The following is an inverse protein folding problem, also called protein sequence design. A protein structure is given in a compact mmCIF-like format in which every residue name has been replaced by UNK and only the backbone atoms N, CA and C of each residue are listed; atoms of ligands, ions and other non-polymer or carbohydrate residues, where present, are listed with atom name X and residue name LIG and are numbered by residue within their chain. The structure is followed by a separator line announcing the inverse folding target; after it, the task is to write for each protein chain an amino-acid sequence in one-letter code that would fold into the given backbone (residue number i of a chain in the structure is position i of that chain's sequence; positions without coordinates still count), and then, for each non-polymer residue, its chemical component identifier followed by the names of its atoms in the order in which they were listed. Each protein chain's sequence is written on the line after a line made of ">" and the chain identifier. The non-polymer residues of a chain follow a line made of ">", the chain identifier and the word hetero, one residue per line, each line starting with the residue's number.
data_IF_896915065266
#
_entry.id   IF_896915065266
#
_cell.length_a   1.000
_cell.length_b   1.000
_cell.length_c   1.000
_cell.angle_alpha   90.00
_cell.angle_beta   90.00
_cell.angle_gamma   90.00
#
_symmetry.space_group_name_H-M   'P 1'
#
loop_
_entity.id
_entity.type
_entity.pdbx_description
1 polymer ?
#
# COMPACT_ATOMS: atom_id res chain seq x y z
N UNK A 1 27.06 -25.64 63.60
CA UNK A 1 25.72 -24.86 63.42
C UNK A 1 25.30 -23.54 63.60
N UNK A 2 26.60 -22.66 64.28
CA UNK A 2 26.71 -21.64 64.41
C UNK A 2 27.59 -20.32 63.97
N UNK A 3 28.21 -21.24 62.79
CA UNK A 3 29.36 -20.41 62.04
C UNK A 3 28.59 -19.69 60.30
N UNK A 4 27.77 -20.32 60.19
CA UNK A 4 26.75 -20.31 58.91
C UNK A 4 25.71 -18.80 59.13
N UNK A 5 25.15 -19.36 60.32
CA UNK A 5 24.28 -18.03 60.99
C UNK A 5 25.38 -16.70 60.93
N UNK A 6 26.61 -16.44 61.45
CA UNK A 6 26.87 -15.47 61.54
C UNK A 6 26.90 -14.71 59.86
N UNK A 7 27.50 -15.38 59.25
CA UNK A 7 27.84 -15.26 57.68
C UNK A 7 26.61 -14.51 56.64
N UNK A 8 25.41 -15.34 57.29
CA UNK A 8 24.35 -14.99 56.68
C UNK A 8 23.83 -13.27 57.31
N UNK A 9 24.04 -13.24 58.22
CA UNK A 9 23.68 -12.12 59.01
C UNK A 9 24.34 -10.82 58.61
N UNK A 10 25.81 -11.30 58.69
CA UNK A 10 26.91 -9.60 58.06
C UNK A 10 26.32 -9.85 56.34
N UNK A 11 25.87 -10.77 55.89
CA UNK A 11 25.18 -10.32 54.38
C UNK A 11 24.04 -9.69 54.32
N UNK A 12 23.19 -9.93 55.26
CA UNK A 12 21.88 -8.97 55.56
C UNK A 12 22.40 -8.14 56.17
N UNK A 13 22.92 -7.79 57.05
CA UNK A 13 23.68 -6.07 57.50
C UNK A 13 24.37 -5.25 56.56
N UNK A 14 25.62 -6.14 55.51
CA UNK A 14 26.26 -5.63 54.18
C UNK A 14 25.07 -5.14 53.02
N UNK A 15 23.94 -6.00 53.19
CA UNK A 15 22.98 -6.01 51.95
C UNK A 15 21.49 -4.79 52.85
N UNK A 16 22.12 -4.24 53.91
CA UNK A 16 21.28 -3.01 54.38
C UNK A 16 22.05 -1.77 54.49
N UNK A 17 22.77 -1.61 54.38
CA UNK A 17 23.84 -0.42 54.47
C UNK A 17 24.22 0.30 53.12
N UNK A 18 23.76 -0.65 51.95
CA UNK A 18 24.39 0.07 50.59
C UNK A 18 23.03 0.94 49.65
N UNK A 19 22.15 1.26 50.96
CA UNK A 19 20.87 1.82 50.02
C UNK A 19 20.75 3.56 50.11
N UNK A 20 21.76 3.97 50.15
CA UNK A 20 21.80 5.20 50.84
C UNK A 20 22.80 6.02 49.29
N UNK A 21 22.18 6.19 47.72
CA UNK A 21 22.26 6.91 47.30
C UNK A 21 21.00 6.82 46.29
N UNK A 22 19.84 6.66 46.67
CA UNK A 22 18.35 6.89 46.08
C UNK A 22 17.95 8.79 45.91
N UNK A 23 18.92 9.16 44.98
CA UNK A 23 18.35 10.43 44.80
C UNK A 23 17.82 10.98 43.30
N UNK A 24 17.47 9.52 42.63
CA UNK A 24 17.13 9.43 40.94
C UNK A 24 16.22 8.89 40.95
N UNK A 25 15.17 9.65 41.56
CA UNK A 25 13.71 8.51 41.34
C UNK A 25 12.66 9.68 41.14
N UNK A 26 11.37 9.05 40.29
CA UNK A 26 10.41 9.72 39.43
C UNK A 26 9.77 10.67 40.92
N UNK A 27 9.56 11.63 40.81
CA UNK A 27 9.15 12.83 41.95
C UNK A 27 7.73 12.52 42.00
N UNK A 28 7.16 12.52 42.88
CA UNK A 28 5.56 12.88 43.15
C UNK A 28 4.54 13.90 41.91
N UNK A 29 5.68 15.04 42.36
CA UNK A 29 5.12 16.40 41.32
C UNK A 29 5.66 16.25 40.05
N UNK A 30 6.88 15.15 39.62
CA UNK A 30 6.78 15.63 38.09
C UNK A 30 6.04 14.35 37.90
N UNK A 31 5.61 13.54 38.02
CA UNK A 31 4.64 12.54 37.75
C UNK A 31 3.11 13.48 37.80
N UNK A 32 2.84 14.25 38.48
CA UNK A 32 1.53 14.77 38.33
C UNK A 32 1.69 15.78 36.97
N UNK A 33 3.09 16.47 37.09
CA UNK A 33 2.96 17.66 36.01
C UNK A 33 3.18 16.92 34.32
N UNK A 34 3.59 15.53 34.75
CA UNK A 34 3.28 14.75 33.40
C UNK A 34 1.67 14.15 33.49
N UNK A 35 0.69 14.25 33.81
CA UNK A 35 -0.75 13.63 33.87
C UNK A 35 -1.64 14.80 33.59
N UNK A 36 -1.33 16.26 34.89
CA UNK A 36 -2.29 17.34 34.48
C UNK A 36 -1.01 18.55 34.51
N UNK A 37 -2.19 19.08 33.60
CA UNK A 37 -1.47 20.41 32.90
C UNK A 37 -1.79 20.93 31.35
N UNK A 38 -1.22 21.79 30.75
CA UNK A 38 -1.48 22.72 29.65
C UNK A 38 0.03 21.47 28.71
N UNK A 39 -0.30 21.02 27.33
CA UNK A 39 0.23 20.21 26.49
C UNK A 39 1.93 20.40 26.62
N UNK A 40 2.01 21.85 26.45
CA UNK A 40 3.86 22.00 26.72
C UNK A 40 4.46 21.66 28.03
N UNK A 41 3.24 22.11 28.92
CA UNK A 41 4.29 21.85 30.46
C UNK A 41 4.60 20.55 30.48
N UNK A 42 3.68 19.72 29.84
CA UNK A 42 3.65 17.95 30.52
C UNK A 42 4.29 17.85 29.72
N UNK A 43 4.83 18.17 28.05
CA UNK A 43 6.14 17.98 26.92
C UNK A 43 7.47 18.09 27.96
N UNK A 44 7.09 19.07 28.60
CA UNK A 44 8.36 19.39 29.42
C UNK A 44 8.83 18.76 30.69
N UNK A 45 7.68 18.56 31.25
CA UNK A 45 8.18 17.23 32.20
C UNK A 45 7.95 16.22 31.72
N UNK A 46 7.85 15.73 30.77
CA UNK A 46 8.79 14.43 30.33
C UNK A 46 10.24 14.49 29.79
N UNK A 47 10.14 15.41 29.19
CA UNK A 47 11.62 15.71 28.66
C UNK A 47 12.94 15.41 29.97
N UNK A 48 12.02 16.23 31.12
CA UNK A 48 12.80 16.17 32.31
C UNK A 48 12.91 14.53 33.03
N UNK A 49 11.60 14.10 33.16
CA UNK A 49 11.95 12.86 33.22
C UNK A 49 12.86 12.21 32.90
N UNK A 50 12.79 11.73 31.31
CA UNK A 50 13.84 11.57 30.22
C UNK A 50 15.31 11.92 30.95
N UNK A 51 15.78 12.39 31.06
CA UNK A 51 17.71 12.63 32.00
C UNK A 51 18.12 11.78 32.41
N UNK A 52 17.08 11.31 33.88
CA UNK A 52 17.60 10.32 34.48
C UNK A 52 16.44 8.99 34.50
N UNK A 53 15.70 8.45 33.77
CA UNK A 53 15.15 7.75 33.81
C UNK A 53 14.71 6.42 34.79
N UNK A 54 13.83 6.30 35.47
CA UNK A 54 13.87 5.10 36.56
C UNK A 54 13.24 4.02 35.68
N UNK A 55 12.90 2.88 36.79
CA UNK A 55 11.64 1.95 36.07
C UNK A 55 10.64 2.41 36.10
N UNK A 56 10.09 3.26 37.22
CA UNK A 56 8.73 3.51 37.50
C UNK A 56 8.56 4.60 36.36
N UNK A 57 9.25 5.90 35.98
CA UNK A 57 9.34 6.43 34.60
C UNK A 57 8.74 5.89 33.10
N UNK A 58 9.06 4.47 33.50
CA UNK A 58 9.13 3.87 32.82
C UNK A 58 7.96 3.09 32.51
N UNK A 59 7.51 2.88 33.60
CA UNK A 59 5.99 2.11 33.86
C UNK A 59 4.85 3.25 33.88
N UNK A 60 5.03 4.64 34.31
CA UNK A 60 3.96 5.59 34.20
C UNK A 60 3.89 6.04 32.67
N UNK A 61 4.57 5.63 31.49
CA UNK A 61 4.65 5.94 30.62
C UNK A 61 3.92 4.87 29.70
N UNK A 62 4.05 4.15 30.26
CA UNK A 62 3.72 3.18 29.45
C UNK A 62 2.27 2.72 29.44
N UNK A 63 1.85 2.85 31.28
CA UNK A 63 0.59 3.41 31.55
C UNK A 63 -0.32 4.01 31.01
N UNK A 64 0.02 5.35 30.75
CA UNK A 64 0.18 6.74 29.77
C UNK A 64 -0.41 5.82 28.60
N UNK A 65 0.09 5.60 27.73
CA UNK A 65 0.15 5.02 26.49
C UNK A 65 -0.91 3.82 26.28
N UNK A 66 -1.48 2.94 27.09
CA UNK A 66 -2.40 1.91 27.89
C UNK A 66 -3.85 2.88 28.06
N UNK A 67 -3.79 3.81 28.18
CA UNK A 67 -4.93 4.64 28.55
C UNK A 67 -5.66 4.18 30.18
N UNK A 68 -4.59 3.10 30.82
CA UNK A 68 -4.69 2.59 32.49
C UNK A 68 -4.28 4.10 33.55
N UNK A 69 -3.44 4.91 33.01
CA UNK A 69 -3.01 5.65 33.93
C UNK A 69 -4.18 6.82 34.43
N UNK A 70 -4.79 7.32 35.91
CA UNK A 70 -5.38 7.62 36.63
C UNK A 70 -4.90 8.41 37.25
N UNK A 71 -5.82 9.64 37.89
CA UNK A 71 -5.20 10.61 38.96
C UNK A 71 -6.00 10.64 40.00
N UNK A 72 -5.79 10.64 41.14
CA UNK A 72 -6.67 10.16 42.56
C UNK A 72 -5.93 10.58 43.76
N UNK A 73 -6.63 11.84 44.67
CA UNK A 73 -5.71 12.26 45.75
C UNK A 73 -4.90 13.06 45.45
N UNK A 74 -4.50 13.76 44.47
CA UNK A 74 -2.94 14.31 43.77
C UNK A 74 -1.66 13.34 43.71
N UNK A 75 -2.08 12.33 43.31
CA UNK A 75 -1.26 11.51 43.04
C UNK A 75 -1.91 10.43 41.67
N UNK A 76 -0.79 9.99 40.75
CA UNK A 76 -0.89 9.28 40.10
C UNK A 76 -0.90 8.03 40.01
N UNK A 77 -1.77 7.00 39.38
CA UNK A 77 -1.89 6.01 39.62
C UNK A 77 -1.78 4.98 38.16
N UNK A 78 -1.49 4.18 37.98
CA UNK A 78 -1.33 2.93 37.04
C UNK A 78 -1.94 1.63 37.33
N UNK A 79 -3.29 1.62 36.45
CA UNK A 79 -3.96 0.61 36.83
C UNK A 79 -3.90 -0.70 36.46
N UNK A 80 -3.46 -2.07 36.65
CA UNK A 80 -2.94 -3.15 36.51
C UNK A 80 -4.32 -4.16 37.08
N UNK A 81 -4.85 -5.22 36.28
CA UNK A 81 -5.79 -6.44 36.63
C UNK A 81 -6.80 -6.01 38.19
N UNK A 82 -7.36 -4.43 38.01
CA UNK A 82 -8.19 -4.20 39.53
C UNK A 82 -7.49 -3.50 40.66
N UNK A 83 -6.09 -3.82 40.54
CA UNK A 83 -5.30 -3.20 41.37
C UNK A 83 -4.57 -1.78 40.87
N UNK A 84 -4.82 -0.51 41.69
CA UNK A 84 -3.94 0.83 41.20
C UNK A 84 -2.40 1.08 42.22
N UNK A 85 -1.71 0.71 41.52
CA UNK A 85 -0.30 1.10 41.91
C UNK A 85 -0.17 2.31 41.68
N UNK A 86 0.66 3.06 42.76
CA UNK A 86 0.86 4.47 42.97
C UNK A 86 2.27 4.58 41.85
N UNK A 87 2.43 5.62 40.77
CA UNK A 87 3.19 5.84 40.17
C UNK A 87 4.82 6.09 40.84
N UNK A 88 4.78 6.49 42.09
CA UNK A 88 6.25 6.67 42.55
C UNK A 88 6.61 6.35 43.61
N UNK A 89 5.50 5.85 44.36
CA UNK A 89 5.77 4.90 45.69
C UNK A 89 5.79 3.42 45.57
N UNK A 90 5.17 2.95 44.28
CA UNK A 90 4.28 1.43 44.28
C UNK A 90 3.66 1.19 45.68
N UNK A 91 3.33 1.89 46.15
CA UNK A 91 1.74 0.99 47.16
C UNK A 91 0.74 0.86 46.20
N UNK A 92 -0.03 -0.18 46.74
CA UNK A 92 -0.94 -0.65 45.72
C UNK A 92 -2.33 -0.31 46.54
N UNK A 93 -3.30 0.27 46.04
CA UNK A 93 -4.63 -0.02 46.86
C UNK A 93 -5.95 0.39 45.77
N UNK A 94 -7.13 -0.10 45.98
CA UNK A 94 -8.17 0.09 44.82
C UNK A 94 -8.57 1.08 45.12
N UNK A 95 -8.59 1.91 43.49
CA UNK A 95 -8.85 3.39 43.29
C UNK A 95 -10.34 3.42 43.62
N UNK A 96 -11.10 3.98 44.01
CA UNK A 96 -12.35 4.26 44.18
C UNK A 96 -12.88 5.20 42.94
N UNK A 97 -14.59 5.26 42.45
CA UNK A 97 -15.18 5.59 41.39
C UNK A 97 -14.80 6.50 40.91
N UNK A 98 -14.59 8.06 41.20
CA UNK A 98 -14.22 9.51 41.46
C UNK A 98 -12.79 9.02 40.69
N UNK A 99 -11.51 8.54 40.32
CA UNK A 99 -10.37 8.75 39.91
C UNK A 99 -10.66 9.12 39.03
N UNK A 100 -9.71 10.05 38.13
CA UNK A 100 -10.05 10.96 37.11
C UNK A 100 -9.13 10.58 36.19
N UNK A 101 -9.68 10.32 34.71
CA UNK A 101 -8.84 9.89 33.57
C UNK A 101 -7.77 10.62 33.15
N UNK A 102 -6.67 10.48 33.04
CA UNK A 102 -5.82 11.37 32.19
C UNK A 102 -6.01 11.39 30.22
N UNK A 103 -6.56 12.61 30.31
CA UNK A 103 -6.91 12.71 29.06
C UNK A 103 -5.46 12.95 27.91
N UNK A 104 -5.57 12.24 27.16
CA UNK A 104 -4.31 12.28 26.27
C UNK A 104 -5.27 13.19 24.33
N UNK A 105 -4.56 14.29 23.96
CA UNK A 105 -4.91 14.87 22.43
C UNK A 105 -3.64 13.42 21.79
N UNK A 106 -3.63 13.87 20.46
CA UNK A 106 -2.65 13.10 19.53
C UNK A 106 -1.64 13.80 19.45
N UNK A 107 -1.51 14.49 19.72
CA UNK A 107 0.07 15.25 20.09
C UNK A 107 0.97 15.00 21.61
N UNK A 108 0.08 14.33 22.42
CA UNK A 108 0.67 14.18 23.50
C UNK A 108 0.78 12.60 23.43
N UNK A 109 0.41 11.55 22.64
CA UNK A 109 0.04 10.42 22.55
C UNK A 109 1.53 9.83 21.51
N UNK A 110 2.23 11.02 20.50
CA UNK A 110 2.97 10.77 20.18
C UNK A 110 4.07 11.33 20.60
N UNK A 111 4.65 11.98 21.70
CA UNK A 111 5.38 12.61 22.34
C UNK A 111 5.83 11.32 23.58
N UNK A 112 4.54 10.86 24.11
CA UNK A 112 5.10 9.90 24.81
C UNK A 112 5.40 8.27 24.16
N UNK A 113 4.88 8.05 22.70
CA UNK A 113 5.10 6.58 21.89
C UNK A 113 6.72 7.60 22.03
N UNK A 114 7.00 8.74 21.43
CA UNK A 114 8.97 8.96 21.61
C UNK A 114 9.64 8.92 22.52
N UNK A 115 9.09 9.68 24.33
CA UNK A 115 9.50 9.15 25.37
C UNK A 115 9.70 7.40 25.65
N UNK A 116 9.12 6.73 25.56
CA UNK A 116 8.96 5.08 25.54
C UNK A 116 9.81 4.64 24.26
N UNK A 117 10.24 5.05 23.22
CA UNK A 117 11.09 4.75 22.39
C UNK A 117 12.52 5.12 22.78
N UNK A 118 12.51 6.15 23.48
CA UNK A 118 13.65 6.76 24.33
C UNK A 118 14.00 5.35 24.82
N UNK A 119 13.76 5.32 26.63
CA UNK A 119 13.63 4.54 27.02
C UNK A 119 14.06 3.27 26.46
N UNK A 120 13.61 2.44 25.34
CA UNK A 120 13.74 1.13 25.19
C UNK A 120 14.87 1.62 24.35
N UNK A 121 15.37 2.37 23.66
CA UNK A 121 17.25 2.51 23.29
C UNK A 121 17.84 1.71 24.51
N UNK A 122 17.70 2.06 25.72
CA UNK A 122 18.79 0.61 26.65
C UNK A 122 18.22 -0.11 27.47
N UNK A 123 16.77 -0.96 26.61
CA UNK A 123 16.62 -2.44 26.95
C UNK A 123 17.84 -2.99 27.18
N UNK A 124 17.69 -4.58 27.17
CA UNK A 124 18.66 -5.30 27.85
C UNK A 124 18.26 -6.41 26.14
N UNK A 125 17.26 -6.15 25.90
CA UNK A 125 16.36 -6.82 24.04
C UNK A 125 17.31 -5.99 23.69
N UNK A 126 17.77 -6.77 22.45
CA UNK A 126 18.64 -6.26 21.15
C UNK A 126 17.20 -5.53 20.08
N UNK A 127 15.96 -6.39 20.19
CA UNK A 127 14.98 -5.87 19.30
C UNK A 127 14.34 -5.09 19.47
N UNK A 128 13.92 -5.14 20.94
CA UNK A 128 13.37 -3.38 21.22
C UNK A 128 14.33 -2.35 21.63
N UNK A 129 15.34 -2.14 21.37
CA UNK A 129 16.10 -1.03 21.21
C UNK A 129 16.31 -0.83 19.60
N UNK A 130 16.19 -1.90 18.44
CA UNK A 130 16.20 -1.38 16.97
C UNK A 130 14.38 -1.01 16.90
N UNK A 131 13.78 -1.45 17.30
CA UNK A 131 12.08 -0.69 17.14
C UNK A 131 12.13 0.64 17.60
N UNK A 132 12.88 0.74 18.97
CA UNK A 132 13.49 2.24 19.62
C UNK A 132 13.94 3.48 18.70
N UNK A 133 15.39 2.43 17.81
CA UNK A 133 15.90 3.92 17.15
C UNK A 133 15.49 3.60 15.76
N UNK A 134 14.38 2.80 15.40
CA UNK A 134 13.74 2.90 14.01
C UNK A 134 12.15 4.01 14.29
N UNK A 135 11.36 4.11 15.37
CA UNK A 135 10.83 5.03 15.91
C UNK A 135 11.27 6.43 16.00
N UNK A 136 12.48 6.57 16.05
CA UNK A 136 13.44 7.60 16.48
C UNK A 136 14.17 8.48 14.99
N UNK A 137 14.06 7.06 14.07
CA UNK A 137 14.49 7.91 13.13
C UNK A 137 13.18 8.19 11.90
N UNK A 138 11.93 7.81 12.03
CA UNK A 138 10.94 8.37 11.84
C UNK A 138 10.37 9.74 12.14
N UNK A 139 10.51 9.93 13.31
CA UNK A 139 10.02 11.26 13.43
C UNK A 139 11.36 12.16 14.40
N UNK A 140 12.33 12.40 13.65
CA UNK A 140 13.92 13.49 14.04
C UNK A 140 13.31 14.38 14.74
N UNK A 141 14.29 14.62 15.69
CA UNK A 141 14.16 15.37 16.71
C UNK A 141 15.39 15.96 17.18
N UNK A 142 15.87 17.26 17.15
CA UNK A 142 17.38 17.31 17.85
C UNK A 142 17.44 17.54 19.76
N UNK A 143 16.59 17.97 20.54
CA UNK A 143 16.35 17.58 21.80
C UNK A 143 16.85 16.36 22.08
N UNK A 144 16.91 15.49 21.11
CA UNK A 144 16.96 14.04 21.30
C UNK A 144 18.18 13.30 21.10
N UNK A 145 19.31 14.55 20.57
CA UNK A 145 20.60 13.97 19.98
C UNK A 145 21.40 13.17 20.59
N UNK A 146 21.38 13.73 22.11
CA UNK A 146 22.29 13.22 22.98
C UNK A 146 21.98 11.96 23.91
N UNK A 147 21.27 11.74 23.64
CA UNK A 147 20.64 10.47 23.81
C UNK A 147 20.54 9.36 22.93
N UNK A 148 20.53 9.62 21.61
CA UNK A 148 21.14 8.65 20.75
C UNK A 148 22.41 8.61 20.42
N UNK A 149 23.04 9.61 21.00
CA UNK A 149 24.98 9.33 21.23
C UNK A 149 25.37 8.76 21.81
N UNK A 150 24.45 9.18 23.01
CA UNK A 150 25.07 7.87 24.72
C UNK A 150 24.39 6.23 24.14
N UNK A 151 23.57 6.09 23.20
CA UNK A 151 22.83 4.76 23.26
C UNK A 151 24.05 4.45 22.06
N UNK A 152 24.60 4.78 21.19
CA UNK A 152 25.45 4.49 20.33
C UNK A 152 26.38 4.02 20.60
N UNK A 153 27.28 4.88 21.84
CA UNK A 153 28.28 4.77 22.44
C UNK A 153 28.49 3.18 23.34
N UNK A 154 26.95 3.16 23.74
CA UNK A 154 27.15 1.94 24.51
C UNK A 154 26.81 0.53 23.54
N UNK A 155 26.34 0.31 22.36
CA UNK A 155 26.10 -0.53 21.75
C UNK A 155 27.14 -1.50 21.39
N UNK A 156 27.08 -2.09 21.21
CA UNK A 156 27.85 -3.52 20.76
C UNK A 156 27.30 -4.24 19.24
N UNK A 157 25.65 -4.07 19.23
CA UNK A 157 25.65 -5.00 18.08
C UNK A 157 25.86 -4.16 16.90
N UNK A 158 26.27 -4.64 15.89
CA UNK A 158 26.30 -4.10 14.56
C UNK A 158 24.81 -4.05 13.99
N UNK A 159 23.56 -4.31 14.18
CA UNK A 159 22.56 -4.05 13.38
C UNK A 159 21.68 -3.05 14.18
N UNK A 160 21.79 -3.06 15.46
CA UNK A 160 21.50 -1.86 16.57
C UNK A 160 22.22 -0.38 15.95
N UNK A 161 23.20 -0.99 16.15
CA UNK A 161 24.39 0.64 15.76
C UNK A 161 24.18 0.95 14.34
N UNK A 162 23.57 0.29 13.42
CA UNK A 162 23.35 0.93 12.23
C UNK A 162 21.87 1.57 11.99
N UNK A 163 20.66 1.27 12.95
CA UNK A 163 19.80 1.90 12.93
C UNK A 163 20.23 3.11 13.74
N UNK A 164 21.27 3.05 14.80
CA UNK A 164 21.27 4.26 16.01
C UNK A 164 21.79 5.51 14.86
N UNK A 165 22.87 5.20 14.37
CA UNK A 165 23.70 6.05 13.23
C UNK A 165 22.03 6.30 12.24
N UNK A 166 21.44 5.82 11.53
CA UNK A 166 20.46 6.54 10.61
C UNK A 166 19.85 7.10 11.29
N UNK A 167 19.07 6.71 12.66
CA UNK A 167 18.39 8.11 13.22
C UNK A 167 19.38 8.63 13.60
N UNK A 168 20.40 9.05 14.08
CA UNK A 168 21.39 10.13 14.49
C UNK A 168 21.20 11.04 13.31
N UNK A 169 21.70 10.31 12.06
CA UNK A 169 22.21 10.99 10.69
C UNK A 169 20.46 11.76 10.34
N UNK A 170 19.34 11.32 10.70
CA UNK A 170 18.14 11.93 10.14
C UNK A 170 17.83 12.90 10.74
N UNK A 171 18.55 13.18 12.33
CA UNK A 171 18.37 14.74 13.10
C UNK A 171 18.98 15.69 12.58
N UNK A 172 20.65 14.97 12.00
CA UNK A 172 21.20 16.03 11.92
C UNK A 172 21.37 16.37 10.39
N UNK A 173 19.81 16.14 9.40
CA UNK A 173 19.62 16.44 8.81
C UNK A 173 19.26 17.91 8.51
N UNK A 174 18.76 18.80 9.92
CA UNK A 174 18.15 19.59 9.90
C UNK A 174 19.50 20.78 10.72
N UNK A 175 20.52 20.19 10.41
CA UNK A 175 21.85 21.19 11.62
C UNK A 175 21.95 22.43 10.59
N UNK A 176 22.45 23.45 11.48
CA UNK A 176 23.06 24.94 10.92
C UNK A 176 23.96 24.22 9.73
N UNK A 177 24.80 23.09 10.48
CA UNK A 177 26.38 23.41 9.84
C UNK A 177 25.88 22.46 8.32
N UNK A 178 26.65 22.93 6.80
CA UNK A 178 25.92 22.26 5.88
C UNK A 178 27.34 20.68 6.08
N UNK A 179 28.07 21.25 6.47
CA UNK A 179 29.40 19.65 6.44
C UNK A 179 28.36 18.54 7.18
N UNK A 180 28.11 18.70 8.11
CA UNK A 180 27.22 17.80 9.03
C UNK A 180 25.86 17.34 7.92
N UNK A 181 24.87 18.14 7.24
CA UNK A 181 23.86 17.81 6.51
C UNK A 181 24.70 16.62 5.74
N UNK A 182 25.58 17.18 5.06
CA UNK A 182 26.31 16.38 4.17
C UNK A 182 27.02 14.82 4.40
N UNK A 183 26.95 14.86 5.59
CA UNK A 183 27.69 13.88 6.41
C UNK A 183 26.63 12.87 6.65
N UNK A 184 25.72 13.27 6.71
CA UNK A 184 24.14 12.63 7.63
C UNK A 184 23.50 12.38 6.53
N UNK A 185 23.17 13.03 5.07
CA UNK A 185 22.78 12.23 3.82
C UNK A 185 23.61 10.96 3.32
N UNK A 186 25.13 11.19 3.63
CA UNK A 186 26.05 10.22 3.07
C UNK A 186 25.89 9.13 3.90
N UNK A 187 25.11 9.10 5.62
CA UNK A 187 25.24 7.66 5.98
C UNK A 187 23.55 6.99 5.84
N UNK A 188 22.60 8.19 5.61
CA UNK A 188 21.01 7.71 5.31
C UNK A 188 21.08 6.86 4.03
N UNK A 189 22.17 7.57 2.80
CA UNK A 189 22.11 6.97 1.75
C UNK A 189 22.49 5.41 1.49
N UNK A 190 23.21 5.21 2.71
CA UNK A 190 23.92 3.14 3.15
C UNK A 190 22.84 2.73 3.46
N UNK A 191 21.49 3.11 3.39
CA UNK A 191 20.40 2.27 3.92
C UNK A 191 19.34 2.38 3.02
N UNK A 192 18.72 1.18 2.37
CA UNK A 192 18.15 1.34 1.36
C UNK A 192 16.81 0.93 2.05
N UNK A 193 16.20 1.90 2.34
CA UNK A 193 14.44 2.03 3.32
C UNK A 193 13.96 3.13 2.85
N UNK A 194 12.79 3.05 2.68
CA UNK A 194 11.57 3.65 2.33
C UNK A 194 11.39 4.79 2.70
N UNK A 195 11.36 5.00 4.10
CA UNK A 195 11.50 5.77 5.42
C UNK A 195 12.70 6.77 5.02
N UNK A 196 13.86 6.30 4.94
CA UNK A 196 14.35 7.06 4.72
C UNK A 196 14.88 7.81 3.06
N UNK A 197 13.87 7.46 2.25
CA UNK A 197 13.94 7.77 0.82
C UNK A 197 13.10 9.45 1.00
N UNK A 198 11.91 8.96 1.94
CA UNK A 198 10.82 10.24 2.33
C UNK A 198 11.81 11.71 3.07
N UNK A 199 12.34 11.10 3.98
CA UNK A 199 13.41 11.97 4.57
C UNK A 199 14.60 12.94 3.50
N UNK A 200 14.65 12.40 2.78
CA UNK A 200 15.72 12.85 1.88
C UNK A 200 14.76 13.63 1.08
N UNK A 201 13.99 13.51 0.39
CA UNK A 201 13.03 14.05 -0.11
C UNK A 201 12.74 15.16 0.23
N UNK A 202 12.27 15.06 1.34
CA UNK A 202 11.50 15.95 2.23
C UNK A 202 12.69 17.66 2.39
N UNK A 203 14.20 16.88 2.55
CA UNK A 203 15.15 17.37 3.06
C UNK A 203 15.65 18.27 1.66
N UNK A 204 15.28 17.56 0.52
CA UNK A 204 15.83 18.28 -0.73
C UNK A 204 14.94 19.66 -1.36
N UNK A 205 13.32 19.33 -0.59
CA UNK A 205 12.88 20.60 -0.84
C UNK A 205 13.33 21.67 0.09
N UNK A 206 13.53 21.30 0.82
CA UNK A 206 13.62 22.38 2.11
C UNK A 206 15.16 22.99 2.15
N UNK A 207 16.24 22.21 1.08
CA UNK A 207 17.58 22.64 1.21
C UNK A 207 17.86 23.83 0.48
N UNK A 208 18.68 24.86 1.03
CA UNK A 208 18.81 25.92 -0.44
C UNK A 208 20.42 25.97 -0.67
N UNK A 209 21.32 25.20 -0.08
CA UNK A 209 22.73 24.84 -0.69
C UNK A 209 23.06 24.07 -1.68
N UNK A 210 23.41 24.62 -2.71
CA UNK A 210 23.39 24.04 -4.07
C UNK A 210 25.01 22.32 -3.75
N UNK A 211 25.61 22.73 -2.84
CA UNK A 211 26.59 21.45 -2.47
C UNK A 211 25.65 20.29 -1.71
N UNK A 212 24.96 20.75 -0.87
CA UNK A 212 24.32 19.71 -0.15
C UNK A 212 23.30 18.79 -1.34
N UNK A 213 22.27 20.01 -1.75
CA UNK A 213 21.78 19.44 -2.71
C UNK A 213 21.69 18.65 -4.04
N UNK A 214 23.11 18.52 -4.23
CA UNK A 214 24.02 17.50 -5.17
C UNK A 214 24.02 16.12 -4.45
N UNK A 215 24.70 16.54 -3.36
CA UNK A 215 24.57 14.87 -2.62
C UNK A 215 23.52 14.22 -2.20
N UNK A 216 22.32 15.07 -1.84
CA UNK A 216 21.16 14.71 -1.79
C UNK A 216 20.45 14.16 -2.46
N UNK A 217 20.66 14.58 -4.14
CA UNK A 217 20.21 14.09 -5.53
C UNK A 217 20.45 12.70 -5.58
N UNK A 218 22.04 12.52 -5.33
CA UNK A 218 22.92 11.32 -5.38
C UNK A 218 22.73 10.10 -4.72
N UNK A 219 22.08 10.61 -3.24
CA UNK A 219 21.63 9.84 -2.12
C UNK A 219 20.52 9.20 -2.55
N UNK A 220 19.53 9.99 -2.96
CA UNK A 220 18.16 9.18 -3.29
C UNK A 220 18.14 8.17 -4.66
N UNK A 221 18.89 8.43 -5.68
CA UNK A 221 19.36 8.04 -6.50
C UNK A 221 19.45 6.67 -5.63
N UNK A 222 21.00 6.59 -5.04
CA UNK A 222 21.60 5.37 -4.18
C UNK A 222 20.45 4.46 -3.60
N UNK A 223 19.92 5.41 -2.84
CA UNK A 223 18.50 4.29 -1.89
C UNK A 223 17.44 3.85 -3.21
N UNK A 224 16.98 4.75 -4.20
CA UNK A 224 15.94 4.13 -5.12
C UNK A 224 16.63 2.77 -5.56
N UNK A 225 17.85 2.32 -6.52
CA UNK A 225 18.22 1.22 -6.86
C UNK A 225 18.32 0.36 -5.71
N UNK A 226 18.98 0.49 -4.73
CA UNK A 226 18.74 -0.45 -3.68
C UNK A 226 17.57 -0.71 -3.29
N UNK A 227 16.39 -0.15 -2.93
CA UNK A 227 15.13 -0.66 -2.63
C UNK A 227 14.50 -1.66 -4.38
N UNK A 228 15.41 -0.92 -5.82
CA UNK A 228 14.71 -1.76 -7.00
C UNK A 228 15.13 -2.83 -7.20
N UNK A 229 16.31 -2.89 -6.33
CA UNK A 229 16.81 -4.50 -6.37
C UNK A 229 16.11 -5.99 -5.88
N UNK A 230 15.44 -5.37 -4.48
CA UNK A 230 14.22 -6.31 -4.07
C UNK A 230 13.33 -6.67 -4.65
N UNK A 231 12.46 -5.33 -5.88
CA UNK A 231 11.54 -5.69 -7.01
C UNK A 231 12.02 -6.94 -8.00
N UNK A 232 13.28 -6.38 -8.72
CA UNK A 232 13.75 -7.17 -9.26
C UNK A 232 14.12 -8.40 -9.30
N UNK A 233 14.50 -8.85 -8.13
CA UNK A 233 14.50 -10.39 -7.77
C UNK A 233 13.23 -10.91 -7.33
N UNK A 234 12.13 -9.85 -6.95
CA UNK A 234 10.84 -10.34 -7.07
C UNK A 234 10.05 -10.29 -8.30
N UNK A 235 10.62 -9.98 -9.24
CA UNK A 235 10.44 -9.92 -10.38
C UNK A 235 11.20 -10.91 -11.40
N UNK A 236 12.34 -11.61 -11.21
CA UNK A 236 12.74 -12.43 -11.60
C UNK A 236 12.55 -14.11 -11.04
N UNK A 237 11.88 -13.75 -9.77
CA UNK A 237 11.55 -14.60 -9.58
C UNK A 237 10.08 -15.44 -9.79
N UNK A 238 9.18 -14.03 -9.57
CA UNK A 238 8.33 -14.51 -10.66
C UNK A 238 7.97 -14.97 -11.56
N UNK A 239 8.53 -14.48 -12.86
CA UNK A 239 9.23 -14.57 -13.91
C UNK A 239 9.94 -16.14 -14.34
N UNK A 240 10.47 -16.89 -13.18
CA UNK A 240 10.74 -18.16 -13.51
C UNK A 240 9.56 -19.12 -12.62
N UNK A 241 9.31 -18.71 -11.65
CA UNK A 241 7.80 -19.54 -11.45
C UNK A 241 6.77 -19.29 -12.52
N UNK A 242 6.61 -18.25 -12.73
CA UNK A 242 5.70 -18.19 -14.11
C UNK A 242 6.00 -18.78 -15.24
N UNK A 243 7.26 -18.95 -15.71
CA UNK A 243 8.30 -19.77 -16.84
C UNK A 243 7.90 -20.86 -16.62
N UNK A 244 8.20 -21.51 -15.35
CA UNK A 244 8.24 -23.12 -14.97
C UNK A 244 7.06 -23.37 -15.06
N UNK A 245 5.43 -22.39 -14.41
CA UNK A 245 4.43 -22.81 -14.69
C UNK A 245 3.61 -22.91 -16.14
N UNK A 246 4.01 -21.82 -16.91
CA UNK A 246 3.86 -22.21 -18.27
C UNK A 246 4.82 -23.07 -19.00
N UNK A 247 6.25 -23.40 -18.51
CA UNK A 247 6.55 -25.00 -19.37
C UNK A 247 6.32 -26.24 -18.84
N UNK A 248 5.59 -26.52 -17.03
CA UNK A 248 4.55 -27.44 -17.02
C UNK A 248 3.41 -27.52 -17.88
N UNK A 249 2.78 -26.02 -18.37
CA UNK A 249 1.89 -26.33 -19.14
C UNK A 249 2.26 -26.87 -20.48
N UNK A 250 3.09 -26.26 -21.04
CA UNK A 250 3.65 -26.81 -22.34
C UNK A 250 3.76 -28.18 -22.46
N UNK A 251 4.41 -28.62 -21.32
CA UNK A 251 4.67 -30.08 -21.46
C UNK A 251 3.25 -30.94 -21.24
N UNK A 252 1.99 -30.28 -21.21
CA UNK A 252 0.92 -31.06 -20.90
C UNK A 252 0.85 -31.58 -20.20
N UNK A 253 1.75 -31.07 -18.42
CA UNK A 253 1.34 -32.48 -17.57
C UNK A 253 0.41 -31.65 -16.27
N UNK A 254 0.20 -30.22 -16.62
CA UNK A 254 -1.01 -29.73 -16.00
C UNK A 254 -1.74 -28.42 -16.49
N UNK A 255 -2.58 -29.19 -17.54
CA UNK A 255 -4.14 -27.60 -17.93
C UNK A 255 -4.71 -28.19 -17.02
N UNK A 256 -4.82 -27.34 -16.37
CA UNK A 256 -5.92 -27.07 -15.65
C UNK A 256 -6.90 -25.87 -15.98
N UNK A 257 -7.66 -26.57 -17.16
CA UNK A 257 -8.54 -25.25 -17.69
C UNK A 257 -9.53 -24.74 -16.70
N UNK A 258 -9.68 -23.67 -16.74
CA UNK A 258 -10.97 -22.96 -15.74
C UNK A 258 -11.96 -23.50 -17.04
N UNK A 259 -13.22 -24.39 -16.25
CA UNK A 259 -14.12 -24.85 -16.89
C UNK A 259 -15.27 -23.43 -17.27
N UNK A 260 -14.95 -22.73 -16.11
CA UNK A 260 -16.22 -21.45 -16.53
C UNK A 260 -15.09 -20.95 -18.06
N UNK A 261 -14.15 -20.40 -18.38
CA UNK A 261 -13.88 -20.10 -19.66
C UNK A 261 -13.92 -21.00 -21.06
N UNK A 262 -14.24 -22.29 -20.44
CA UNK A 262 -14.56 -22.96 -21.33
C UNK A 262 -15.82 -23.04 -21.79
N UNK A 263 -16.66 -22.92 -20.83
CA UNK A 263 -18.48 -22.91 -21.24
C UNK A 263 -18.65 -21.16 -21.75
N UNK A 264 -17.72 -20.43 -21.39
CA UNK A 264 -17.79 -19.09 -21.88
C UNK A 264 -17.83 -18.85 -23.31
N UNK A 265 -16.33 -19.43 -23.69
CA UNK A 265 -16.13 -20.07 -25.20
C UNK A 265 -16.89 -20.65 -26.35
N UNK A 266 -17.80 -22.03 -25.46
CA UNK A 266 -18.75 -22.80 -26.25
C UNK A 266 -19.98 -21.73 -26.17
N UNK A 267 -20.30 -21.17 -25.02
CA UNK A 267 -21.29 -20.03 -24.77
C UNK A 267 -21.53 -19.06 -26.51
N UNK A 268 -20.18 -18.26 -26.21
CA UNK A 268 -20.20 -17.01 -27.46
C UNK A 268 -20.22 -18.05 -28.92
N UNK A 269 -19.74 -19.03 -28.94
CA UNK A 269 -19.80 -19.59 -30.23
C UNK A 269 -21.16 -19.97 -30.64
N UNK A 270 -22.12 -20.53 -29.52
CA UNK A 270 -23.59 -21.30 -29.76
C UNK A 270 -24.25 -19.54 -30.32
N UNK A 271 -23.99 -18.75 -29.52
CA UNK A 271 -24.87 -17.57 -29.29
C UNK A 271 -24.12 -17.06 -30.77
N UNK A 272 -23.05 -16.92 -31.50
CA UNK A 272 -22.74 -16.11 -32.89
C UNK A 272 -23.13 -17.89 -33.65
N UNK A 273 -23.35 -18.90 -33.80
CA UNK A 273 -23.74 -19.54 -34.87
C UNK A 273 -25.51 -19.36 -34.20
N UNK A 274 -26.39 -19.68 -33.23
CA UNK A 274 -27.55 -19.31 -33.20
C UNK A 274 -28.07 -17.51 -34.26
N UNK A 275 -27.12 -16.84 -34.12
CA UNK A 275 -27.34 -15.47 -34.77
C UNK A 275 -26.87 -15.72 -36.34
N UNK A 276 -25.58 -16.28 -36.69
CA UNK A 276 -25.48 -16.53 -38.07
C UNK A 276 -27.07 -17.36 -38.85
N UNK A 277 -27.24 -18.85 -37.88
CA UNK A 277 -28.56 -18.86 -38.80
C UNK A 277 -29.87 -18.29 -38.65
N UNK A 278 -29.85 -17.30 -37.77
CA UNK A 278 -30.70 -16.37 -37.51
C UNK A 278 -30.40 -15.44 -38.50
N UNK A 279 -29.79 -14.78 -38.99
CA UNK A 279 -29.76 -13.89 -39.94
C UNK A 279 -29.88 -14.33 -41.85
N UNK A 280 -28.75 -15.41 -41.80
CA UNK A 280 -28.82 -16.81 -42.91
C UNK A 280 -30.24 -16.68 -43.66
N UNK A 281 -30.77 -17.79 -42.49
CA UNK A 281 -31.23 -18.73 -42.98
C UNK A 281 -33.08 -18.26 -42.78
N UNK A 282 -33.66 -17.20 -41.68
CA UNK A 282 -34.73 -16.57 -41.35
C UNK A 282 -35.51 -15.97 -42.06
N UNK A 283 -36.48 -15.72 -42.40
CA UNK A 283 -37.21 -14.67 -42.93
C UNK A 283 -37.27 -13.14 -42.08
N UNK A 284 -36.81 -13.27 -40.74
CA UNK A 284 -36.52 -11.81 -40.36
C UNK A 284 -35.30 -11.72 -40.66
N UNK A 285 -33.90 -12.02 -41.17
CA UNK A 285 -32.40 -12.08 -41.56
C UNK A 285 -32.96 -11.26 -43.08
N UNK A 286 -33.66 -12.25 -43.82
CA UNK A 286 -34.37 -11.40 -44.92
C UNK A 286 -34.23 -10.25 -45.11
N UNK A 287 -35.58 -10.36 -44.27
CA UNK A 287 -35.98 -8.38 -44.39
C UNK A 287 -35.59 -7.74 -43.53
N UNK A 288 -34.27 -7.52 -42.39
CA UNK A 288 -33.01 -6.92 -41.96
C UNK A 288 -31.86 -6.69 -43.38
N UNK A 289 -31.77 -7.55 -43.90
CA UNK A 289 -30.84 -7.27 -45.45
C UNK A 289 -31.62 -6.49 -46.19
N UNK A 290 -32.52 -6.49 -46.23
CA UNK A 290 -33.62 -5.96 -47.50
C UNK A 290 -33.58 -3.92 -47.23
N UNK A 291 -33.63 -4.28 -46.01
CA UNK A 291 -34.01 -2.72 -45.08
C UNK A 291 -32.39 -2.23 -45.05
N UNK A 292 -31.46 -2.52 -44.85
CA UNK A 292 -29.78 -2.48 -44.96
C UNK A 292 -29.66 -1.89 -46.35
N UNK A 293 -30.05 -2.64 -47.41
CA UNK A 293 -29.32 -2.48 -48.84
C UNK A 293 -30.48 -1.10 -49.34
N UNK A 294 -31.56 -1.01 -49.03
CA UNK A 294 -32.44 -0.30 -49.83
C UNK A 294 -33.91 -0.43 -49.18
N UNK A 295 -33.77 0.64 -47.74
CA UNK A 295 -35.09 0.96 -47.28
C UNK A 295 -36.26 1.95 -47.92
N UNK A 296 -36.16 1.97 -48.57
CA UNK A 296 -37.26 3.27 -49.64
C UNK A 296 -37.99 1.64 -50.20
N UNK A 297 -37.23 0.84 -50.84
CA UNK A 297 -37.50 -0.59 -51.25
C UNK A 297 -38.42 -0.77 -50.84
N UNK A 298 -37.64 -1.59 -50.20
CA UNK A 298 -37.95 -2.55 -48.63
C UNK A 298 -39.48 -2.38 -48.14
N UNK A 299 -39.89 -1.04 -48.24
CA UNK A 299 -41.32 -0.58 -47.60
C UNK A 299 -42.51 -0.37 -49.03
N UNK A 300 -41.86 -0.13 -49.94
CA UNK A 300 -43.09 -0.15 -51.05
C UNK A 300 -43.15 -1.87 -51.05
N UNK A 301 -42.67 -2.88 -50.96
CA UNK A 301 -42.75 -4.08 -50.77
C UNK A 301 -43.68 -4.61 -49.38
N UNK A 302 -43.69 -4.05 -48.93
CA UNK A 302 -45.46 -3.99 -47.88
C UNK A 302 -44.57 -4.04 -46.75
N UNK A 303 -42.96 -4.22 -46.28
CA UNK A 303 -42.12 -4.36 -45.54
C UNK A 303 -42.39 -3.40 -44.03
N UNK A 304 -42.79 -3.79 -42.98
CA UNK A 304 -42.67 -2.52 -42.17
C UNK A 304 -40.99 -2.62 -41.31
N UNK A 305 -40.69 -1.30 -41.97
CA UNK A 305 -39.16 -0.96 -41.74
C UNK A 305 -38.83 -0.75 -40.16
N UNK A 306 -39.91 -0.23 -39.46
CA UNK A 306 -39.75 0.14 -38.35
C UNK A 306 -40.29 -1.06 -37.46
N UNK A 307 -41.01 -1.78 -37.80
CA UNK A 307 -40.97 -3.21 -36.67
C UNK A 307 -39.77 -4.39 -37.24
N UNK A 308 -38.89 -3.99 -37.99
CA UNK A 308 -37.63 -4.85 -38.32
C UNK A 308 -36.51 -3.90 -37.31
N UNK A 309 -36.58 -3.02 -37.43
CA UNK A 309 -35.41 -2.06 -37.08
C UNK A 309 -35.60 -2.25 -35.25
N UNK A 310 -36.85 -1.99 -34.81
CA UNK A 310 -37.09 -2.68 -33.09
C UNK A 310 -36.62 -3.92 -33.16
N UNK A 311 -37.13 -5.02 -34.02
CA UNK A 311 -36.59 -6.53 -33.99
C UNK A 311 -34.98 -6.59 -33.87
N UNK A 312 -34.99 -5.70 -34.75
CA UNK A 312 -32.95 -5.86 -34.70
C UNK A 312 -32.39 -5.16 -33.61
N UNK A 313 -32.58 -4.30 -33.22
CA UNK A 313 -32.38 -3.22 -31.90
C UNK A 313 -32.63 -3.83 -30.86
N UNK A 314 -33.90 -4.82 -30.23
CA UNK A 314 -34.27 -5.73 -29.59
C UNK A 314 -33.08 -6.69 -29.39
N UNK A 315 -32.83 -7.62 -30.50
CA UNK A 315 -31.84 -8.68 -30.02
C UNK A 315 -30.54 -8.33 -30.18
N UNK A 316 -29.85 -7.07 -31.14
CA UNK A 316 -28.77 -6.22 -30.33
C UNK A 316 -29.00 -6.64 -29.28
N UNK A 317 -29.81 -5.76 -27.91
CA UNK A 317 -29.75 -5.22 -26.58
C UNK A 317 -29.97 -6.80 -26.28
N UNK A 318 -30.38 -7.71 -26.39
CA UNK A 318 -30.71 -9.15 -25.85
C UNK A 318 -29.18 -10.34 -25.93
N UNK A 319 -28.31 -9.45 -26.54
CA UNK A 319 -27.21 -10.53 -27.10
C UNK A 319 -26.25 -9.64 -26.66
N UNK A 320 -26.39 -8.29 -26.06
CA UNK A 320 -25.41 -7.49 -25.19
C UNK A 320 -25.80 -7.84 -23.94
N UNK A 321 -27.01 -8.35 -23.44
CA UNK A 321 -27.39 -9.02 -21.84
C UNK A 321 -26.58 -10.26 -21.84
N UNK A 322 -26.52 -10.96 -22.60
CA UNK A 322 -25.95 -12.83 -23.26
C UNK A 322 -24.95 -12.52 -22.72
N UNK A 323 -23.88 -11.17 -23.29
CA UNK A 323 -22.72 -11.16 -23.35
C UNK A 323 -22.56 -10.95 -21.42
N UNK A 324 -22.83 -9.56 -21.15
CA UNK A 324 -22.82 -9.56 -20.05
C UNK A 324 -22.68 -10.60 -18.77
N UNK A 325 -23.78 -11.81 -18.96
CA UNK A 325 -23.84 -12.66 -17.84
C UNK A 325 -22.52 -13.66 -18.45
N UNK A 326 -22.16 -13.92 -19.34
CA UNK A 326 -20.87 -14.23 -19.47
C UNK A 326 -19.68 -13.77 -18.70
N UNK A 327 -19.72 -12.16 -18.93
CA UNK A 327 -18.55 -11.34 -18.60
C UNK A 327 -18.67 -11.43 -16.90
N UNK A 328 -19.50 -11.89 -16.26
CA UNK A 328 -19.93 -11.78 -14.81
C UNK A 328 -19.44 -13.15 -14.20
N UNK A 329 -18.68 -14.01 -14.93
CA UNK A 329 -18.14 -14.94 -14.88
C UNK A 329 -16.82 -15.28 -14.83
N UNK A 330 -15.86 -14.35 -15.16
CA UNK A 330 -14.75 -13.76 -14.96
C UNK A 330 -14.21 -12.44 -14.70
N UNK A 331 -15.11 -11.41 -14.39
CA UNK A 331 -15.04 -10.70 -13.27
C UNK A 331 -15.77 -9.71 -12.88
N UNK A 332 -15.47 -8.79 -11.81
CA UNK A 332 -16.45 -8.61 -10.70
C UNK A 332 -17.09 -7.53 -10.92
N UNK A 333 -18.37 -7.82 -11.26
CA UNK A 333 -20.01 -7.29 -11.85
C UNK A 333 -20.18 -5.90 -11.12
N UNK A 334 -20.53 -5.15 -11.59
CA UNK A 334 -20.61 -3.67 -11.01
C UNK A 334 -21.47 -2.64 -12.22
N UNK A 335 -22.05 -1.58 -11.94
CA UNK A 335 -22.09 -0.28 -13.06
C UNK A 335 -21.22 0.04 -13.98
N UNK A 336 -19.87 -0.03 -13.88
CA UNK A 336 -19.26 -0.01 -14.32
C UNK A 336 -18.71 -0.80 -15.99
N UNK A 337 -19.28 -1.90 -15.29
CA UNK A 337 -18.58 -3.18 -16.05
C UNK A 337 -18.68 -2.99 -17.95
N UNK A 338 -20.26 -2.57 -18.17
CA UNK A 338 -20.05 -2.06 -19.49
C UNK A 338 -19.47 -0.87 -19.77
N UNK A 339 -18.85 0.11 -19.36
CA UNK A 339 -18.21 1.12 -19.69
C UNK A 339 -16.74 0.55 -20.30
N UNK A 340 -16.38 0.09 -19.45
CA UNK A 340 -15.26 -0.87 -19.53
C UNK A 340 -14.89 -1.46 -20.95
N UNK A 341 -16.32 -2.20 -21.38
CA UNK A 341 -16.02 -3.04 -22.54
C UNK A 341 -16.47 -1.86 -23.57
N UNK A 342 -17.33 -1.11 -23.83
CA UNK A 342 -16.81 -0.33 -24.90
C UNK A 342 -16.75 -0.13 -25.91
N UNK A 343 -15.02 0.77 -24.95
CA UNK A 343 -13.98 0.86 -26.68
C UNK A 343 -13.53 -0.23 -27.49
N UNK A 344 -13.37 -1.48 -26.52
CA UNK A 344 -12.82 -2.56 -26.96
C UNK A 344 -14.37 -3.30 -28.14
N UNK A 345 -15.61 -3.44 -27.39
CA UNK A 345 -16.88 -3.55 -28.72
C UNK A 345 -16.71 -2.58 -29.78
N UNK A 346 -16.85 -1.50 -29.79
CA UNK A 346 -16.61 -0.49 -30.96
C UNK A 346 -15.25 -0.55 -31.55
N UNK A 347 -14.12 -1.26 -30.79
CA UNK A 347 -12.95 -1.45 -31.60
C UNK A 347 -12.79 -2.66 -33.06
N UNK A 348 -13.35 -3.45 -32.01
CA UNK A 348 -13.94 -4.53 -32.75
C UNK A 348 -15.14 -4.37 -34.34
N UNK A 349 -15.74 -3.90 -34.04
CA UNK A 349 -16.89 -3.36 -34.80
C UNK A 349 -16.81 -2.80 -36.39
N UNK A 350 -15.50 -1.59 -35.57
CA UNK A 350 -15.18 -0.21 -36.69
C UNK A 350 -13.93 -1.20 -37.50
N UNK A 351 -12.91 -2.37 -36.80
CA UNK A 351 -12.25 -2.97 -37.51
C UNK A 351 -12.66 -4.12 -38.96
N UNK A 352 -14.18 -5.17 -38.11
CA UNK A 352 -14.78 -5.53 -38.61
C UNK A 352 -15.36 -5.27 -39.85
N UNK A 353 -15.80 -4.12 -39.97
CA UNK A 353 -16.72 -3.31 -40.72
C UNK A 353 -18.21 -3.52 -40.60
N UNK A 354 -19.00 -2.31 -40.65
CA UNK A 354 -20.08 -2.21 -40.70
C UNK A 354 -21.13 -3.12 -41.14
N UNK A 355 -22.14 -3.86 -40.60
CA UNK A 355 -23.17 -5.05 -41.53
C UNK A 355 -22.37 -6.19 -41.66
N UNK A 356 -21.51 -6.92 -41.60
CA UNK A 356 -21.17 -8.04 -41.99
C UNK A 356 -20.58 -8.80 -40.50
N UNK A 357 -20.96 -10.11 -40.22
CA UNK A 357 -21.00 -10.89 -39.40
C UNK A 357 -19.73 -11.46 -39.23
N UNK A 358 -19.16 -11.94 -40.64
CA UNK A 358 -18.02 -12.89 -40.29
C UNK A 358 -17.07 -11.83 -40.47
N UNK A 359 -16.97 -10.65 -40.92
CA UNK A 359 -15.87 -9.74 -40.50
C UNK A 359 -15.54 -8.70 -39.04
N UNK A 360 -16.75 -9.11 -38.37
CA UNK A 360 -16.61 -8.64 -37.17
C UNK A 360 -16.28 -9.82 -36.03
N UNK A 361 -16.26 -10.81 -36.44
CA UNK A 361 -15.82 -12.24 -35.55
C UNK A 361 -14.23 -12.31 -35.78
N UNK A 362 -13.88 -12.06 -37.08
CA UNK A 362 -12.17 -12.18 -37.65
C UNK A 362 -12.11 -10.92 -36.73
N UNK A 363 -12.20 -10.11 -37.37
CA UNK A 363 -12.05 -8.82 -35.92
C UNK A 363 -11.93 -8.78 -34.75
N UNK A 364 -12.60 -10.19 -33.73
CA UNK A 364 -13.05 -10.04 -32.58
C UNK A 364 -11.69 -11.35 -31.98
N UNK A 365 -11.34 -11.82 -32.97
CA UNK A 365 -10.40 -12.93 -32.80
C UNK A 365 -9.03 -12.46 -32.59
N UNK A 366 -8.95 -11.32 -34.17
CA UNK A 366 -7.86 -11.07 -34.15
C UNK A 366 -7.23 -9.72 -33.07
N UNK A 367 -8.36 -8.90 -32.76
CA UNK A 367 -7.91 -7.98 -32.12
C UNK A 367 -7.58 -8.41 -30.96
N UNK A 368 -8.93 -9.82 -30.23
CA UNK A 368 -8.44 -10.46 -28.98
C UNK A 368 -6.84 -11.05 -28.61
N UNK A 369 -6.67 -11.98 -29.77
CA UNK A 369 -5.12 -12.35 -29.60
C UNK A 369 -4.08 -11.22 -29.82
N UNK A 370 -4.04 -10.24 -30.67
CA UNK A 370 -3.23 -9.41 -30.81
C UNK A 370 -2.78 -8.57 -29.18
N UNK A 371 -4.08 -8.31 -28.87
CA UNK A 371 -3.87 -7.56 -27.51
C UNK A 371 -3.66 -8.72 -26.31
N UNK A 372 -3.81 -9.75 -26.44
CA UNK A 372 -3.19 -10.60 -25.32
C UNK A 372 -1.91 -11.18 -25.69
N UNK A 373 -1.31 -10.46 -26.68
CA UNK A 373 0.09 -10.87 -27.07
C UNK A 373 0.96 -9.31 -26.71
N UNK A 374 0.76 -8.18 -27.07
CA UNK A 374 0.89 -7.27 -26.49
C UNK A 374 0.71 -6.76 -25.25
N UNK A 375 -0.06 -7.37 -24.34
CA UNK A 375 0.13 -7.01 -22.72
C UNK A 375 0.97 -7.85 -22.08
N UNK A 376 1.32 -8.74 -22.77
CA UNK A 376 2.44 -10.03 -22.28
C UNK A 376 3.95 -9.38 -22.56
N UNK A 377 4.08 -8.32 -23.45
CA UNK A 377 5.40 -7.81 -23.73
C UNK A 377 5.37 -6.46 -22.98
N UNK A 378 4.19 -5.52 -23.18
CA UNK A 378 4.71 -4.03 -23.07
C UNK A 378 3.84 -3.61 -22.30
N UNK A 379 2.99 -4.60 -20.97
CA UNK A 379 2.62 -3.83 -20.20
C UNK A 379 0.42 -3.64 -20.67
N UNK A 380 -0.20 -3.63 -19.88
CA UNK A 380 -1.60 -3.80 -20.12
C UNK A 380 -1.92 -2.34 -20.88
N UNK A 381 -1.48 -1.02 -20.32
CA UNK A 381 -1.52 0.45 -20.93
C UNK A 381 -1.36 0.65 -21.74
N UNK A 382 0.06 0.14 -22.42
CA UNK A 382 0.96 0.22 -23.57
C UNK A 382 0.62 -0.34 -24.81
N UNK A 383 -0.14 -1.75 -24.38
CA UNK A 383 -1.06 -2.62 -24.95
C UNK A 383 -2.49 -1.66 -25.66
N UNK A 384 -3.08 -1.42 -24.87
CA UNK A 384 -4.42 -0.65 -25.14
C UNK A 384 -4.38 0.13 -26.31
N UNK A 385 -3.11 1.41 -26.45
CA UNK A 385 -3.20 2.42 -26.82
C UNK A 385 -2.36 1.76 -27.94
N UNK A 386 -1.36 1.07 -28.29
CA UNK A 386 -0.93 0.25 -29.61
C UNK A 386 -2.10 -0.20 -30.92
N UNK A 387 -2.96 -0.79 -29.80
CA UNK A 387 -3.91 -1.21 -30.27
C UNK A 387 -4.52 -0.15 -30.77
N UNK A 388 -5.33 0.42 -30.16
CA UNK A 388 -5.99 1.76 -30.77
C UNK A 388 -5.15 2.70 -31.89
N UNK A 389 -3.47 3.10 -32.07
CA UNK A 389 -3.21 3.81 -32.84
C UNK A 389 -3.37 2.99 -34.08
N UNK A 390 -3.09 1.22 -33.63
CA UNK A 390 -2.89 0.64 -35.12
C UNK A 390 -4.48 0.61 -35.90
N UNK A 391 -5.54 0.81 -34.95
CA UNK A 391 -7.17 0.80 -35.76
C UNK A 391 -6.97 2.38 -36.55
N UNK A 392 -6.63 3.36 -35.86
CA UNK A 392 -6.82 4.62 -36.36
C UNK A 392 -6.00 4.92 -37.39
N UNK A 393 -4.78 4.20 -37.83
CA UNK A 393 -4.10 3.76 -39.07
C UNK A 393 -4.30 2.84 -39.83
N UNK A 394 -5.54 2.07 -39.68
CA UNK A 394 -6.19 1.07 -40.35
C UNK A 394 -7.55 1.81 -40.74
N UNK A 395 -7.94 2.06 -39.98
CA UNK A 395 -9.09 3.03 -40.31
C UNK A 395 -9.07 4.20 -41.64
N UNK A 396 -7.40 4.87 -41.75
CA UNK A 396 -7.15 5.87 -42.45
C UNK A 396 -6.93 5.11 -43.81
N UNK A 397 -6.26 3.70 -44.23
CA UNK A 397 -6.15 3.01 -45.06
C UNK A 397 -7.46 2.63 -45.49
N UNK A 398 -8.30 1.81 -44.88
CA UNK A 398 -9.59 1.20 -45.03
C UNK A 398 -10.74 1.85 -44.11
N UNK A 399 -11.22 2.51 -44.91
CA UNK A 399 -12.70 3.38 -43.98
C UNK A 399 -13.66 2.21 -44.32
N UNK A 400 -14.09 1.34 -44.84
CA UNK A 400 -15.16 0.35 -44.85
C UNK A 400 -14.70 -1.13 -44.20
N UNK A 401 -13.62 -1.28 -43.65
CA UNK A 401 -13.32 -2.29 -42.82
C UNK A 401 -12.41 -3.78 -43.28
N UNK A 402 -12.29 -4.47 -42.18
CA UNK A 402 -11.93 -5.66 -43.19
C UNK A 402 -12.35 -6.27 -44.36
N UNK A 403 -13.86 -6.44 -44.20
CA UNK A 403 -14.88 -6.55 -45.36
C UNK A 403 -15.94 -6.00 -45.66
N UNK A 404 -16.21 -5.02 -46.91
CA UNK A 404 -17.16 -4.37 -47.13
C UNK A 404 -17.99 -4.88 -47.88
N UNK A 405 -19.17 -4.26 -48.02
CA UNK A 405 -20.60 -4.76 -48.04
C UNK A 405 -20.29 -4.48 -49.34
N UNK A 406 -20.49 -5.75 -50.46
CA UNK A 406 -20.17 -5.27 -51.57
C UNK A 406 -21.93 -5.21 -52.26
N UNK A 407 -22.33 -3.84 -52.28
CA UNK A 407 -23.55 -3.37 -52.89
C UNK A 407 -23.16 -2.84 -54.46
N UNK A 408 -23.55 -3.76 -54.96
CA UNK A 408 -23.43 -3.39 -56.58
C UNK A 408 -24.13 -2.23 -56.99
N UNK A 409 -23.82 -1.17 -56.78
CA UNK A 409 -23.97 0.25 -56.93
C UNK A 409 -22.97 1.57 -56.54
N UNK A 410 -22.20 2.07 -57.00
CA UNK A 410 -21.83 2.84 -58.53
C UNK A 410 -20.70 3.14 -58.32
N UNK A 411 -19.45 2.83 -59.37
CA UNK A 411 -18.73 3.82 -59.83
C UNK A 411 -19.80 4.72 -61.16
N UNK A 412 -19.64 5.94 -60.08
CA UNK A 412 -19.65 7.27 -61.18
C UNK A 412 -19.60 8.62 -60.12
#
# INVERSE_FOLDING_TARGET
>A
MNMMKHWIRAWVLFAGCSGLLAAHALTPQLAMEMAVGESDSRIQAIGKALEAPDANTAALLQAMADETAKVFADAVWVVDQGQARNATTGETRALPDDAQDIMLNNRMRSEIDAALAALKLFSPDAQLRIVAAQAMLKEPDAARKPMLEKALASESQAEVQAWLKSALAAVNLSDAVAATRMAAVKVLAQSARPDVLLLLNQQLTAEQDVAVKTVLKVAILQVQDGLKWGERLGILFTGLSLGSILMLVALGLALQLPWNRIIIVAFSLAVLAAVALMIGRTRLGLFVRGVTQNRPMASCMGVNTARIDTYAFALGSGIAGLAGCALSQIGNVGPDLGQSYIVDSFMVVVLGGVGQLAGTVYAALGLGLLNKVLEGWAGAVLAKIAVLVFIIVFIQKRPQGIFAMKGRSAEA
#
